data_IF_200415751604
#
_entry.id   IF_200415751604
#
_cell.length_a   1.000
_cell.length_b   1.000
_cell.length_c   1.000
_cell.angle_alpha   90.00
_cell.angle_beta   90.00
_cell.angle_gamma   90.00
#
_symmetry.space_group_name_H-M   'P 1'
#
loop_
_entity.id
_entity.type
_entity.pdbx_description
1 polymer ?
#
# COMPACT_ATOMS: atom_id res chain seq x y z
N UNK A 1 -33.59 -32.39 21.55
CA UNK A 1 -33.89 -30.97 21.33
C UNK A 1 -32.66 -30.37 22.82
N UNK A 2 -32.75 -31.07 23.77
CA UNK A 2 -31.68 -31.04 24.85
C UNK A 2 -30.68 -32.21 25.48
N UNK A 3 -30.40 -32.49 24.35
CA UNK A 3 -29.42 -33.78 24.85
C UNK A 3 -28.47 -33.16 25.54
N UNK A 4 -27.73 -32.25 25.03
CA UNK A 4 -26.07 -31.66 25.22
C UNK A 4 -26.87 -30.50 26.94
N UNK A 5 -27.77 -29.92 27.15
CA UNK A 5 -28.12 -29.63 27.90
C UNK A 5 -28.70 -29.96 29.23
N UNK A 6 -29.18 -31.40 29.53
CA UNK A 6 -29.21 -32.70 30.43
C UNK A 6 -27.96 -33.10 30.99
N UNK A 7 -27.09 -33.41 30.17
CA UNK A 7 -25.48 -33.76 30.39
C UNK A 7 -24.96 -32.80 31.20
N UNK A 8 -24.79 -31.37 30.70
CA UNK A 8 -24.60 -30.12 31.38
C UNK A 8 -24.76 -29.92 32.47
N UNK A 9 -25.77 -29.94 32.62
CA UNK A 9 -27.08 -30.19 33.65
C UNK A 9 -26.76 -30.98 34.87
N UNK A 10 -26.74 -32.53 34.62
CA UNK A 10 -25.98 -33.44 35.35
C UNK A 10 -24.39 -33.27 35.93
N UNK A 11 -23.74 -32.96 34.86
CA UNK A 11 -22.20 -32.52 35.23
C UNK A 11 -22.19 -31.14 36.07
N UNK A 12 -23.13 -30.51 36.62
CA UNK A 12 -23.16 -29.53 37.27
C UNK A 12 -22.76 -28.36 36.95
N UNK A 13 -23.15 -28.43 35.64
CA UNK A 13 -22.49 -26.93 34.95
C UNK A 13 -23.35 -25.80 34.90
N UNK A 14 -23.54 -24.46 35.12
CA UNK A 14 -24.37 -23.72 35.41
C UNK A 14 -25.37 -23.04 33.96
N UNK A 15 -26.45 -23.22 34.08
CA UNK A 15 -27.05 -22.70 33.09
C UNK A 15 -26.34 -21.41 32.16
N UNK A 16 -26.31 -20.51 32.93
CA UNK A 16 -25.73 -18.84 32.62
C UNK A 16 -24.32 -19.38 31.73
N UNK A 17 -23.52 -20.19 32.24
CA UNK A 17 -22.39 -20.55 31.79
C UNK A 17 -22.38 -21.03 30.29
N UNK A 18 -22.99 -22.47 30.13
CA UNK A 18 -23.45 -22.89 28.96
C UNK A 18 -24.31 -22.34 28.30
N UNK A 19 -25.24 -20.71 28.48
CA UNK A 19 -25.42 -19.60 27.12
C UNK A 19 -24.33 -18.71 27.01
N UNK A 20 -23.54 -18.30 27.98
CA UNK A 20 -22.35 -17.34 28.01
C UNK A 20 -21.57 -17.92 26.64
N UNK A 21 -21.31 -19.36 27.15
CA UNK A 21 -20.36 -20.15 26.06
C UNK A 21 -21.51 -20.24 24.56
N UNK A 22 -22.51 -20.15 24.31
CA UNK A 22 -23.44 -20.38 23.27
C UNK A 22 -23.56 -21.75 22.68
N UNK A 23 -23.49 -22.64 24.00
CA UNK A 23 -23.83 -23.71 23.72
C UNK A 23 -25.30 -24.40 23.76
N UNK A 24 -26.17 -23.74 24.57
CA UNK A 24 -27.41 -23.78 24.69
C UNK A 24 -28.05 -22.38 23.85
N UNK A 25 -29.77 -22.33 24.25
CA UNK A 25 -30.27 -21.12 23.47
C UNK A 25 -31.64 -20.80 24.72
N UNK A 26 -31.80 -19.77 25.44
CA UNK A 26 -32.84 -19.99 25.88
C UNK A 26 -34.37 -19.72 25.16
N UNK A 27 -35.49 -20.46 25.64
CA UNK A 27 -36.70 -20.69 24.74
C UNK A 27 -38.33 -20.54 25.65
N UNK A 28 -39.42 -20.08 24.78
CA UNK A 28 -40.16 -20.39 25.44
C UNK A 28 -40.92 -21.58 26.70
N UNK A 29 -39.97 -23.09 26.67
CA UNK A 29 -40.60 -24.04 27.01
C UNK A 29 -38.85 -24.28 28.28
N UNK A 30 -37.84 -23.58 28.21
CA UNK A 30 -36.34 -23.83 28.71
C UNK A 30 -35.74 -23.88 27.37
N UNK A 31 -34.61 -24.66 28.57
CA UNK A 31 -33.03 -24.20 27.42
C UNK A 31 -32.97 -25.51 26.59
N UNK A 32 -32.37 -24.95 25.36
CA UNK A 32 -32.22 -26.12 24.30
C UNK A 32 -30.72 -26.45 23.58
N UNK A 33 -30.31 -26.69 22.90
CA UNK A 33 -29.10 -27.55 22.31
C UNK A 33 -28.89 -26.26 21.20
N UNK A 34 -27.66 -26.02 21.36
CA UNK A 34 -27.77 -24.60 20.22
C UNK A 34 -27.66 -25.59 18.82
N UNK A 35 -26.45 -26.15 18.87
CA UNK A 35 -26.35 -27.56 17.63
C UNK A 35 -27.02 -28.70 17.50
N UNK A 36 -28.04 -28.73 16.73
CA UNK A 36 -29.26 -29.84 16.64
C UNK A 36 -29.10 -30.44 15.40
N UNK A 37 -28.70 -31.76 15.03
CA UNK A 37 -28.64 -32.48 13.74
C UNK A 37 -27.38 -31.76 12.78
N UNK A 38 -26.32 -31.43 13.34
CA UNK A 38 -25.49 -31.28 13.05
C UNK A 38 -24.33 -31.62 13.12
N UNK A 39 -23.19 -32.07 11.90
CA UNK A 39 -21.95 -32.04 12.22
C UNK A 39 -21.04 -31.06 12.47
N UNK A 40 -20.70 -32.10 13.72
CA UNK A 40 -19.65 -30.37 14.32
C UNK A 40 -18.02 -30.33 14.35
N UNK A 41 -17.87 -29.41 14.17
CA UNK A 41 -16.72 -29.16 13.57
C UNK A 41 -15.87 -28.43 15.13
N UNK A 42 -15.27 -28.98 15.71
CA UNK A 42 -14.91 -28.00 17.29
C UNK A 42 -13.27 -26.92 16.78
N UNK A 43 -13.63 -25.68 17.51
CA UNK A 43 -12.92 -24.78 17.05
C UNK A 43 -11.92 -24.58 18.07
N UNK A 44 -10.72 -24.42 18.03
CA UNK A 44 -9.42 -24.03 18.99
C UNK A 44 -9.06 -23.05 18.40
N UNK A 45 -8.20 -22.60 19.96
CA UNK A 45 -7.56 -21.70 20.12
C UNK A 45 -5.57 -21.83 19.58
N UNK A 46 -4.92 -21.00 19.50
CA UNK A 46 -3.73 -21.59 19.19
C UNK A 46 -2.84 -22.40 20.13
N UNK A 47 -3.38 -22.56 21.23
CA UNK A 47 -3.03 -23.49 21.97
C UNK A 47 -3.24 -24.68 22.02
N UNK A 48 -4.44 -24.72 21.02
CA UNK A 48 -5.66 -26.04 20.74
C UNK A 48 -6.46 -26.57 22.04
N UNK A 49 -6.61 -24.95 23.07
CA UNK A 49 -7.94 -25.05 23.66
C UNK A 49 -9.42 -25.28 23.08
N UNK A 50 -10.33 -25.60 23.48
CA UNK A 50 -11.45 -25.75 22.66
C UNK A 50 -12.16 -24.65 23.19
N UNK A 51 -12.18 -23.84 22.10
CA UNK A 51 -13.17 -22.41 22.86
C UNK A 51 -14.59 -22.33 21.60
N UNK A 52 -14.54 -23.14 21.11
CA UNK A 52 -16.28 -22.87 20.11
C UNK A 52 -16.36 -24.04 19.27
N UNK A 53 -17.70 -23.75 18.60
CA UNK A 53 -18.03 -25.02 17.37
C UNK A 53 -18.48 -24.25 16.37
N UNK A 54 -18.31 -25.09 15.17
CA UNK A 54 -18.90 -25.09 13.95
C UNK A 54 -19.73 -25.81 13.69
N UNK A 55 -20.93 -25.75 13.12
CA UNK A 55 -22.03 -26.73 13.03
C UNK A 55 -22.55 -26.77 11.76
N UNK A 56 -22.65 -27.68 10.82
CA UNK A 56 -22.80 -28.21 9.75
C UNK A 56 -24.17 -28.67 9.37
N UNK A 57 -25.62 -27.92 8.99
CA UNK A 57 -26.42 -28.99 9.36
C UNK A 57 -26.77 -30.35 8.53
N UNK A 58 -27.22 -31.04 8.73
CA UNK A 58 -27.27 -32.31 8.23
C UNK A 58 -29.06 -32.70 7.53
N UNK A 59 -30.07 -32.11 7.90
CA UNK A 59 -31.17 -32.32 7.84
C UNK A 59 -31.45 -31.00 6.84
N UNK A 60 -31.09 -30.24 6.19
CA UNK A 60 -31.23 -28.60 6.07
C UNK A 60 -32.45 -27.69 6.54
N UNK A 61 -32.57 -28.27 7.89
CA UNK A 61 -33.37 -26.93 8.25
C UNK A 61 -32.37 -25.78 9.26
N UNK A 62 -33.02 -24.31 8.42
CA UNK A 62 -31.87 -23.48 9.43
C UNK A 62 -30.70 -23.36 8.28
N UNK A 63 -29.74 -22.20 8.66
CA UNK A 63 -28.64 -22.01 7.73
C UNK A 63 -27.79 -23.23 7.95
N UNK A 64 -27.26 -23.21 6.84
CA UNK A 64 -26.28 -24.68 6.17
C UNK A 64 -25.03 -24.25 7.46
N UNK A 65 -24.47 -23.95 8.04
CA UNK A 65 -23.89 -23.73 8.91
C UNK A 65 -23.74 -22.72 10.16
N UNK A 66 -23.47 -23.01 10.96
CA UNK A 66 -23.85 -22.07 12.27
C UNK A 66 -22.45 -22.30 12.74
N UNK A 67 -22.37 -21.18 13.56
CA UNK A 67 -20.87 -20.79 14.52
C UNK A 67 -21.30 -20.88 16.10
N UNK A 68 -20.46 -21.04 16.96
CA UNK A 68 -19.98 -20.11 18.38
C UNK A 68 -20.97 -18.85 18.70
N UNK A 69 -21.10 -18.11 18.70
CA UNK A 69 -21.14 -16.70 19.12
C UNK A 69 -20.29 -16.39 19.35
N UNK A 70 -20.52 -14.67 19.42
CA UNK A 70 -19.44 -14.16 20.00
C UNK A 70 -19.44 -14.57 21.85
N UNK A 71 -18.86 -14.85 22.15
CA UNK A 71 -18.67 -15.09 23.91
C UNK A 71 -17.33 -15.23 24.27
N UNK A 72 -17.02 -15.19 26.06
CA UNK A 72 -15.50 -14.47 26.53
C UNK A 72 -14.55 -15.79 25.97
N UNK A 73 -15.09 -17.34 25.43
CA UNK A 73 -13.57 -17.74 24.56
C UNK A 73 -13.99 -17.53 23.27
N UNK A 74 -14.75 -17.29 22.43
CA UNK A 74 -14.70 -17.34 21.36
C UNK A 74 -14.77 -15.61 20.74
N UNK A 75 -13.84 -15.51 19.88
CA UNK A 75 -13.63 -14.30 19.28
C UNK A 75 -13.58 -14.41 17.74
N UNK A 76 -14.75 -14.21 16.86
CA UNK A 76 -14.93 -15.22 15.50
C UNK A 76 -13.61 -14.30 14.53
N UNK A 77 -13.20 -12.46 14.74
CA UNK A 77 -12.82 -11.70 14.31
C UNK A 77 -11.19 -12.26 14.85
N UNK A 78 -10.34 -13.19 15.70
CA UNK A 78 -9.60 -13.34 16.33
C UNK A 78 -8.85 -14.60 16.73
N UNK A 79 -9.59 -15.79 15.48
CA UNK A 79 -9.38 -16.80 15.18
C UNK A 79 -9.65 -17.60 13.94
N UNK A 80 -7.94 -18.39 13.55
CA UNK A 80 -8.31 -18.96 12.45
C UNK A 80 -8.57 -20.65 12.87
N UNK A 81 -9.37 -20.68 12.33
CA UNK A 81 -10.04 -22.51 12.13
C UNK A 81 -8.41 -23.79 11.60
N UNK A 82 -8.16 -24.43 12.40
CA UNK A 82 -6.97 -25.17 12.36
C UNK A 82 -5.65 -24.44 12.43
N UNK A 83 -5.36 -23.00 12.80
CA UNK A 83 -4.15 -22.70 13.06
C UNK A 83 -3.28 -23.38 13.99
N UNK A 84 -4.23 -23.88 14.90
CA UNK A 84 -3.25 -24.66 16.32
C UNK A 84 -2.66 -25.81 15.39
N UNK A 85 -2.61 -26.53 14.85
CA UNK A 85 -2.30 -27.70 13.74
C UNK A 85 -1.39 -27.27 12.73
N UNK A 86 -1.71 -26.15 12.25
CA UNK A 86 -1.08 -25.98 10.93
C UNK A 86 0.52 -24.66 11.45
N UNK A 87 0.37 -24.19 12.16
CA UNK A 87 1.36 -23.63 12.94
C UNK A 87 2.72 -23.85 12.59
N UNK A 88 2.89 -24.98 12.75
CA UNK A 88 4.62 -25.90 12.23
C UNK A 88 4.53 -26.18 11.24
N UNK A 89 3.96 -26.38 10.35
CA UNK A 89 3.71 -26.56 8.91
C UNK A 89 3.74 -25.12 8.30
N UNK A 90 3.13 -24.16 8.47
CA UNK A 90 3.16 -22.77 8.54
C UNK A 90 4.99 -22.00 8.41
N UNK A 91 5.15 -22.45 9.72
CA UNK A 91 6.71 -21.98 9.89
C UNK A 91 7.81 -23.17 8.96
N UNK A 92 7.65 -24.78 9.00
CA UNK A 92 8.77 -25.01 8.35
C UNK A 92 8.42 -24.90 6.54
N UNK A 93 7.26 -24.50 6.40
CA UNK A 93 7.05 -23.97 4.58
C UNK A 93 6.90 -22.35 4.37
N UNK A 94 7.25 -21.32 5.65
CA UNK A 94 7.37 -20.21 5.40
C UNK A 94 6.35 -19.79 4.89
N UNK A 95 5.06 -20.17 4.76
CA UNK A 95 4.08 -19.70 3.75
C UNK A 95 2.61 -20.18 4.91
N UNK A 96 1.55 -19.86 4.81
CA UNK A 96 0.04 -20.05 4.95
C UNK A 96 -0.51 -20.34 3.61
N UNK A 97 -2.05 -21.25 3.48
CA UNK A 97 -2.96 -21.25 2.61
C UNK A 97 -4.02 -21.26 3.43
N UNK A 98 -4.90 -19.48 3.03
CA UNK A 98 -5.95 -18.87 3.90
C UNK A 98 -7.18 -19.49 2.74
N UNK A 99 -8.04 -20.16 3.68
CA UNK A 99 -9.36 -20.61 2.89
C UNK A 99 -11.01 -19.77 4.17
N UNK A 100 -12.18 -20.27 2.89
CA UNK A 100 -13.16 -19.31 3.74
C UNK A 100 -13.63 -20.32 4.96
N UNK A 101 -13.80 -21.53 4.68
CA UNK A 101 -14.34 -22.33 4.96
C UNK A 101 -13.95 -23.47 5.99
N UNK A 102 -14.59 -24.30 6.87
CA UNK A 102 -13.77 -25.54 7.80
C UNK A 102 -13.52 -26.46 6.49
N UNK A 103 -14.29 -26.60 5.94
CA UNK A 103 -14.44 -27.98 4.61
C UNK A 103 -12.68 -27.68 4.03
N UNK A 104 -13.00 -26.66 3.20
CA UNK A 104 -11.52 -26.29 2.43
C UNK A 104 -10.55 -26.36 2.94
N UNK A 105 -10.05 -25.91 4.55
CA UNK A 105 -8.95 -26.11 5.40
C UNK A 105 -8.74 -28.15 5.73
N UNK A 106 -10.07 -28.48 6.00
CA UNK A 106 -9.45 -29.95 6.43
C UNK A 106 -9.53 -30.93 5.06
N UNK A 107 -9.91 -30.44 3.72
CA UNK A 107 -9.76 -30.84 2.80
C UNK A 107 -8.46 -30.89 2.19
N UNK A 108 -7.67 -29.06 2.69
CA UNK A 108 -6.15 -29.30 2.37
C UNK A 108 -5.70 -29.50 3.26
N UNK A 109 -5.77 -29.64 4.12
CA UNK A 109 -4.86 -30.99 5.20
C UNK A 109 -4.91 -32.52 5.22
N UNK A 110 -6.25 -32.55 4.61
CA UNK A 110 -6.26 -34.50 4.21
C UNK A 110 -5.33 -34.28 2.71
N UNK A 111 -5.13 -33.61 1.91
CA UNK A 111 -4.62 -33.07 0.70
C UNK A 111 -2.73 -33.12 1.02
N UNK A 112 -2.49 -33.01 1.84
CA UNK A 112 -1.15 -32.65 2.47
C UNK A 112 -0.40 -31.27 2.56
N UNK A 113 -1.51 -30.24 2.12
CA UNK A 113 -1.33 -28.99 2.92
C UNK A 113 -1.83 -28.69 4.23
N UNK A 114 -1.22 -28.94 5.13
CA UNK A 114 -0.76 -29.12 6.56
C UNK A 114 -0.99 -27.40 6.95
N UNK A 115 -0.17 -26.40 5.92
CA UNK A 115 0.16 -24.91 6.04
C UNK A 115 -1.36 -24.18 6.37
N UNK A 116 -2.42 -25.10 5.80
CA UNK A 116 -4.04 -24.42 5.26
C UNK A 116 -5.18 -23.96 6.81
N UNK A 117 -5.62 -22.67 6.78
CA UNK A 117 -6.16 -22.23 7.90
C UNK A 117 -7.25 -21.36 7.34
N UNK A 118 -8.54 -21.49 7.94
CA UNK A 118 -9.67 -21.00 7.72
C UNK A 118 -10.37 -19.59 7.95
N UNK A 119 -11.08 -19.07 8.09
CA UNK A 119 -11.36 -16.92 8.14
C UNK A 119 -12.65 -17.95 9.09
N UNK A 120 -13.56 -18.29 8.81
CA UNK A 120 -14.60 -19.17 9.25
C UNK A 120 -16.11 -18.24 8.93
N UNK A 121 -16.06 -17.72 7.27
CA UNK A 121 -16.87 -16.99 7.10
C UNK A 121 -17.00 -15.55 7.38
N UNK A 122 -16.19 -14.89 7.84
CA UNK A 122 -16.35 -13.98 8.15
C UNK A 122 -15.13 -13.10 7.01
N UNK A 123 -15.61 -11.62 6.86
CA UNK A 123 -14.16 -10.70 6.37
C UNK A 123 -13.21 -10.37 7.23
N UNK A 124 -12.30 -11.07 6.72
CA UNK A 124 -10.78 -11.19 7.25
C UNK A 124 -10.35 -9.86 7.85
N UNK A 125 -9.83 -9.96 9.41
CA UNK A 125 -9.75 -8.79 10.06
C UNK A 125 -8.31 -8.84 10.35
N UNK A 126 -7.65 -7.32 10.97
CA UNK A 126 -6.27 -7.20 11.28
C UNK A 126 -5.75 -8.59 12.29
N UNK A 127 -6.61 -8.60 13.09
CA UNK A 127 -5.89 -9.87 14.24
C UNK A 127 -5.73 -11.09 13.48
N UNK A 128 -6.45 -11.40 12.68
CA UNK A 128 -6.60 -12.66 11.92
C UNK A 128 -5.08 -12.73 11.15
N UNK A 129 -5.00 -11.36 10.31
CA UNK A 129 -3.58 -11.51 9.88
C UNK A 129 -2.70 -10.73 10.28
N UNK A 130 -2.19 -10.53 11.64
CA UNK A 130 -1.34 -10.43 12.69
C UNK A 130 -1.02 -12.03 13.45
N UNK A 131 -2.24 -12.88 13.45
CA UNK A 131 -2.00 -13.95 13.70
C UNK A 131 -1.23 -14.73 12.54
N UNK A 132 -1.31 -14.72 11.22
CA UNK A 132 -0.67 -15.27 10.01
C UNK A 132 0.70 -15.19 10.46
N UNK A 133 0.98 -13.59 10.66
CA UNK A 133 2.39 -12.90 10.09
C UNK A 133 3.52 -13.41 11.24
N UNK A 134 2.46 -14.26 11.96
CA UNK A 134 3.79 -15.17 13.30
C UNK A 134 4.52 -16.07 12.88
N UNK A 135 3.71 -16.61 12.07
CA UNK A 135 4.01 -18.11 11.57
C UNK A 135 4.42 -18.31 9.88
N UNK A 136 4.29 -17.38 9.37
CA UNK A 136 4.42 -17.32 7.59
C UNK A 136 5.11 -16.08 7.17
N UNK A 137 5.99 -15.81 6.50
CA UNK A 137 6.32 -14.88 5.77
C UNK A 137 5.33 -14.66 4.41
N UNK A 138 4.85 -15.48 3.63
CA UNK A 138 4.09 -15.55 2.42
C UNK A 138 2.58 -16.26 3.07
N UNK A 139 1.36 -15.22 2.23
CA UNK A 139 0.32 -15.98 2.37
C UNK A 139 -0.50 -16.12 0.90
N UNK A 140 -0.70 -17.27 1.00
CA UNK A 140 -1.51 -18.07 -0.31
C UNK A 140 -3.59 -17.65 -0.16
N UNK A 141 -4.01 -16.61 -0.46
CA UNK A 141 -5.38 -16.59 -0.52
C UNK A 141 -6.10 -17.26 -1.51
N UNK A 142 -6.87 -18.29 -1.16
CA UNK A 142 -7.52 -19.03 -1.93
C UNK A 142 -9.41 -19.39 -1.86
N UNK A 143 -10.11 -18.56 -1.92
CA UNK A 143 -11.31 -17.42 -2.02
C UNK A 143 -12.32 -18.19 -2.81
N UNK A 144 -13.52 -18.51 -3.02
CA UNK A 144 -14.57 -18.71 -3.50
C UNK A 144 -14.73 -17.43 -4.75
N UNK A 145 -14.64 -18.36 -6.11
CA UNK A 145 -14.75 -16.89 -6.97
C UNK A 145 -16.36 -16.65 -7.24
N UNK A 146 -16.76 -16.19 -6.11
CA UNK A 146 -18.02 -15.40 -6.07
C UNK A 146 -17.66 -13.56 -6.48
N UNK A 147 -18.62 -12.97 -6.75
CA UNK A 147 -18.11 -11.78 -7.11
C UNK A 147 -18.71 -10.64 -5.80
N UNK A 148 -19.78 -11.56 -5.20
CA UNK A 148 -20.46 -10.26 -4.13
C UNK A 148 -19.09 -10.36 -2.77
N UNK A 149 -18.19 -11.37 -3.19
CA UNK A 149 -17.44 -11.07 -1.88
C UNK A 149 -15.82 -10.71 -2.35
N UNK A 150 -15.62 -10.24 -3.49
CA UNK A 150 -14.38 -9.97 -3.94
C UNK A 150 -13.93 -8.76 -3.61
N UNK A 151 -14.83 -7.59 -3.53
CA UNK A 151 -14.20 -6.33 -2.43
C UNK A 151 -14.29 -6.60 -1.67
N UNK A 152 -14.72 -7.66 -0.51
CA UNK A 152 -14.34 -7.50 0.89
C UNK A 152 -12.83 -8.87 1.21
N UNK A 153 -12.56 -9.37 0.37
CA UNK A 153 -11.75 -10.16 0.06
C UNK A 153 -10.20 -9.42 -0.02
N UNK A 154 -9.75 -8.67 -1.63
CA UNK A 154 -9.03 -7.56 -1.68
C UNK A 154 -9.07 -6.69 -0.53
N UNK A 155 -9.97 -6.01 0.10
CA UNK A 155 -9.27 -5.45 0.69
C UNK A 155 -8.65 -6.23 2.40
N UNK A 156 -9.43 -7.33 2.67
CA UNK A 156 -8.67 -8.35 3.72
C UNK A 156 -7.13 -8.90 3.55
N UNK A 157 -6.95 -9.09 1.81
CA UNK A 157 -5.38 -9.02 1.60
C UNK A 157 -4.63 -8.07 1.48
N UNK A 158 -5.53 -6.89 1.61
CA UNK A 158 -3.88 -5.63 2.15
C UNK A 158 -4.17 -5.63 3.29
N UNK A 159 -4.90 -5.96 4.37
CA UNK A 159 -4.55 -6.17 5.80
C UNK A 159 -3.48 -7.19 5.93
N UNK A 160 -3.56 -7.96 5.03
CA UNK A 160 -2.72 -9.01 5.49
C UNK A 160 -1.41 -8.92 4.68
N UNK A 161 -1.27 -7.75 3.43
CA UNK A 161 -0.02 -7.46 3.17
C UNK A 161 0.47 -6.15 4.24
N UNK A 162 -0.24 -4.96 4.65
CA UNK A 162 -0.16 -4.26 6.01
C UNK A 162 0.67 -5.15 7.27
N UNK A 163 0.44 -6.19 7.46
CA UNK A 163 0.58 -7.21 8.61
C UNK A 163 1.63 -7.71 8.23
N UNK A 164 2.39 -7.23 6.69
CA UNK A 164 4.10 -7.25 6.95
C UNK A 164 4.38 -9.19 5.63
N UNK A 165 2.98 -9.43 5.35
CA UNK A 165 2.95 -10.84 4.66
C UNK A 165 3.28 -10.56 3.31
N UNK A 166 3.63 -11.53 2.29
CA UNK A 166 4.08 -11.32 1.11
C UNK A 166 2.43 -12.42 0.39
N UNK A 167 1.61 -11.40 0.00
CA UNK A 167 0.05 -12.04 -0.46
C UNK A 167 0.34 -12.32 -2.10
N UNK A 168 -0.33 -13.39 -2.20
CA UNK A 168 -0.62 -14.11 -3.12
C UNK A 168 -2.06 -14.70 -3.35
N UNK A 169 -2.50 -14.63 -4.84
CA UNK A 169 -4.04 -15.02 -5.10
C UNK A 169 -3.93 -16.23 -5.75
N UNK A 170 -4.35 -17.66 -5.25
CA UNK A 170 -4.46 -18.63 -5.95
C UNK A 170 -6.04 -18.45 -6.22
N UNK A 171 -6.02 -18.80 -8.26
CA UNK A 171 -7.59 -18.32 -8.65
C UNK A 171 -7.82 -19.50 -9.04
N UNK A 172 -9.21 -19.82 -8.29
CA UNK A 172 -10.09 -21.45 -8.57
C UNK A 172 -10.76 -20.79 -10.33
N UNK A 173 -10.98 -22.29 -10.79
CA UNK A 173 -11.30 -22.04 -11.58
C UNK A 173 -13.22 -21.44 -11.57
N UNK A 174 -13.78 -21.24 -12.38
CA UNK A 174 -15.71 -20.52 -12.10
C UNK A 174 -16.37 -21.01 -11.18
N UNK A 175 -17.04 -21.09 -10.44
CA UNK A 175 -17.71 -22.03 -9.11
C UNK A 175 -17.25 -23.57 -8.82
N UNK A 176 -16.05 -23.17 -8.54
CA UNK A 176 -15.13 -24.49 -8.18
C UNK A 176 -14.70 -23.72 -7.02
N UNK A 177 -14.64 -24.53 -5.70
CA UNK A 177 -14.35 -24.38 -4.36
C UNK A 177 -13.15 -25.21 -3.91
N UNK A 178 -12.21 -24.96 -2.98
CA UNK A 178 -11.01 -25.81 -2.64
C UNK A 178 -11.05 -27.41 -2.46
N UNK A 179 -12.04 -27.72 -2.16
CA UNK A 179 -12.75 -29.14 -1.54
C UNK A 179 -13.34 -29.96 -3.21
N UNK A 180 -14.10 -29.26 -3.90
CA UNK A 180 -14.20 -29.47 -5.25
C UNK A 180 -12.95 -30.00 -6.01
N UNK A 181 -12.54 -28.61 -6.08
CA UNK A 181 -11.16 -28.79 -7.08
C UNK A 181 -10.35 -29.74 -6.56
N UNK A 182 -9.55 -29.69 -5.67
CA UNK A 182 -8.92 -31.46 -5.06
C UNK A 182 -9.66 -32.72 -5.00
N UNK A 183 -10.92 -32.51 -4.91
CA UNK A 183 -11.20 -33.73 -5.32
C UNK A 183 -12.03 -34.22 -6.60
N UNK A 184 -11.70 -32.95 -7.68
CA UNK A 184 -11.59 -33.36 -9.16
C UNK A 184 -10.48 -33.73 -9.66
N UNK A 185 -9.55 -33.00 -9.08
CA UNK A 185 -8.00 -32.05 -10.09
C UNK A 185 -7.04 -33.23 -9.33
N UNK A 186 -7.27 -33.29 -8.03
CA UNK A 186 -5.81 -33.68 -7.29
C UNK A 186 -4.70 -32.86 -6.57
N UNK A 187 -4.06 -33.21 -5.76
CA UNK A 187 -2.79 -32.57 -4.96
C UNK A 187 -1.57 -31.92 -5.86
N UNK A 188 -1.69 -32.55 -7.10
CA UNK A 188 -0.35 -32.17 -7.82
C UNK A 188 -0.82 -31.20 -9.05
N UNK A 189 -2.51 -30.87 -9.52
CA UNK A 189 -3.03 -29.62 -10.18
C UNK A 189 -3.23 -27.92 -8.90
N UNK A 190 -3.47 -28.64 -7.70
CA UNK A 190 -3.47 -27.62 -6.62
C UNK A 190 -2.10 -27.14 -6.21
N UNK A 191 -1.02 -27.58 -6.69
CA UNK A 191 0.41 -27.73 -6.16
C UNK A 191 1.10 -26.49 -7.58
N UNK A 192 -0.22 -27.27 -8.76
CA UNK A 192 0.94 -26.18 -9.84
C UNK A 192 -0.36 -24.63 -9.65
N UNK A 193 -1.88 -24.79 -9.28
CA UNK A 193 -2.51 -23.53 -9.09
C UNK A 193 -1.47 -22.11 -7.77
N UNK A 194 -0.83 -22.98 -7.06
CA UNK A 194 0.09 -22.29 -5.85
C UNK A 194 0.80 -21.73 -6.83
N UNK A 195 1.63 -22.18 -7.49
CA UNK A 195 3.13 -21.94 -8.54
C UNK A 195 2.26 -20.72 -9.47
N UNK A 196 1.65 -21.09 -10.05
CA UNK A 196 0.57 -19.71 -11.20
C UNK A 196 -0.07 -19.07 -10.37
N UNK A 197 -0.36 -18.96 -8.99
CA UNK A 197 -0.66 -17.45 -7.97
C UNK A 197 -0.50 -16.07 -8.48
N UNK A 198 -0.78 -15.11 -8.11
CA UNK A 198 -0.43 -14.18 -8.59
C UNK A 198 -0.41 -13.35 -7.47
N UNK A 199 0.78 -12.24 -7.23
CA UNK A 199 0.89 -11.28 -6.37
C UNK A 199 -0.27 -10.78 -5.92
N UNK A 200 -0.53 -9.98 -5.15
CA UNK A 200 -1.71 -8.95 -4.42
C UNK A 200 -2.40 -8.19 -5.88
N UNK A 201 -1.11 -7.19 -5.94
CA UNK A 201 -1.20 -5.87 -6.87
C UNK A 201 -1.55 -6.57 -8.46
N UNK A 202 -1.02 -7.60 -8.87
CA UNK A 202 -1.45 -8.03 -9.81
C UNK A 202 -2.45 -8.40 -10.30
N UNK A 203 -3.45 -9.18 -9.37
CA UNK A 203 -4.39 -9.91 -9.13
C UNK A 203 -5.66 -8.56 -9.20
N UNK A 204 -5.34 -7.44 -8.47
CA UNK A 204 -6.13 -6.10 -8.08
C UNK A 204 -6.36 -5.74 -9.70
N UNK A 205 -5.31 -5.53 -10.54
CA UNK A 205 -4.80 -4.85 -11.57
C UNK A 205 -5.89 -6.22 -12.63
N UNK A 206 -5.75 -7.24 -12.49
CA UNK A 206 -6.24 -8.44 -13.25
C UNK A 206 -8.43 -8.31 -13.18
N UNK A 207 -8.56 -8.24 -11.97
CA UNK A 207 -9.77 -7.95 -11.84
C UNK A 207 -10.39 -6.85 -12.37
N UNK A 208 -9.93 -5.61 -12.09
CA UNK A 208 -10.04 -4.18 -13.08
C UNK A 208 -9.93 -4.10 -14.29
N UNK A 209 -9.51 -4.79 -14.74
CA UNK A 209 -8.84 -4.66 -16.26
C UNK A 209 -9.85 -4.28 -16.85
N UNK A 210 -11.57 -4.71 -17.18
CA UNK A 210 -12.00 -4.66 -17.72
C UNK A 210 -12.82 -3.02 -17.24
N UNK A 211 -13.00 -2.46 -16.44
CA UNK A 211 -12.95 -1.22 -15.83
C UNK A 211 -12.28 -0.18 -16.12
N UNK A 212 -10.55 -0.68 -16.14
CA UNK A 212 -9.44 0.04 -16.62
C UNK A 212 -9.71 0.40 -18.35
N UNK A 213 -10.51 -0.17 -18.89
CA UNK A 213 -10.56 0.06 -20.07
C UNK A 213 -12.33 0.64 -20.54
N UNK A 214 -12.67 1.02 -19.63
CA UNK A 214 -13.79 2.24 -20.00
C UNK A 214 -13.49 3.38 -19.69
N UNK A 215 -14.01 4.30 -20.14
CA UNK A 215 -13.07 5.42 -20.31
C UNK A 215 -14.08 6.23 -18.93
N UNK A 216 -15.34 6.22 -18.72
CA UNK A 216 -16.51 6.66 -17.73
C UNK A 216 -15.71 5.99 -16.70
N UNK A 217 -15.50 4.94 -16.22
CA UNK A 217 -14.79 3.96 -15.17
C UNK A 217 -13.36 4.35 -14.68
N UNK A 218 -12.04 4.46 -15.72
CA UNK A 218 -10.92 4.42 -15.68
C UNK A 218 -10.58 5.05 -14.75
N UNK A 219 -11.13 6.82 -14.80
CA UNK A 219 -10.22 7.78 -13.10
C UNK A 219 -10.85 7.49 -12.33
N UNK A 220 -11.55 6.94 -11.93
CA UNK A 220 -11.71 6.10 -10.52
C UNK A 220 -11.63 5.00 -10.15
N UNK A 221 -11.29 3.58 -11.41
CA UNK A 221 -10.30 3.05 -10.89
C UNK A 221 -8.95 3.18 -11.04
N UNK A 222 -8.40 4.08 -11.31
CA UNK A 222 -7.05 4.40 -10.76
C UNK A 222 -6.99 4.85 -9.40
N UNK A 223 -7.59 5.82 -9.18
CA UNK A 223 -7.51 6.48 -7.79
C UNK A 223 -7.67 5.64 -6.73
N UNK A 224 -9.17 4.44 -7.49
CA UNK A 224 -9.16 3.30 -6.28
C UNK A 224 -7.73 2.45 -5.65
N UNK A 225 -7.08 1.83 -7.12
CA UNK A 225 -5.64 0.90 -7.28
C UNK A 225 -4.52 1.98 -6.73
N UNK A 226 -4.46 3.16 -7.06
CA UNK A 226 -3.83 3.85 -6.24
C UNK A 226 -3.48 3.76 -4.80
N UNK A 227 -4.65 4.23 -4.44
CA UNK A 227 -5.28 4.25 -2.86
C UNK A 227 -4.75 3.05 -2.49
N UNK A 228 -5.04 1.53 -3.18
CA UNK A 228 -4.54 0.24 -2.64
C UNK A 228 -3.57 0.21 -2.44
N UNK A 229 -2.67 0.28 -3.13
CA UNK A 229 -1.53 0.32 -3.49
C UNK A 229 -0.42 1.34 -2.43
N UNK A 230 -0.97 2.23 -2.34
CA UNK A 230 -0.27 3.25 -1.63
C UNK A 230 -0.10 2.39 -0.06
N UNK A 231 -0.63 2.08 0.63
CA UNK A 231 -0.54 0.82 1.51
C UNK A 231 0.60 0.08 1.62
N UNK A 232 1.62 -0.06 0.18
CA UNK A 232 2.20 -1.32 0.53
C UNK A 232 3.45 -0.17 0.64
N UNK A 233 4.48 -0.72 0.79
CA UNK A 233 5.65 -0.13 0.88
C UNK A 233 6.26 0.26 -0.54
N UNK A 234 7.39 0.90 -1.28
CA UNK A 234 7.87 0.98 -2.59
C UNK A 234 8.51 -0.28 -2.62
N UNK A 235 9.62 -0.67 -2.21
CA UNK A 235 10.63 -1.92 -2.08
C UNK A 235 9.42 -2.99 -2.50
N UNK A 236 8.40 -3.60 -1.97
CA UNK A 236 7.47 -4.49 -1.93
C UNK A 236 7.23 -4.46 -3.61
N UNK A 237 6.55 -2.75 -3.98
CA UNK A 237 5.16 -3.08 -5.17
C UNK A 237 6.76 -3.02 -6.35
N UNK A 238 8.02 -2.62 -5.83
CA UNK A 238 9.09 -2.18 -6.88
C UNK A 238 9.16 -3.25 -8.30
N UNK A 239 8.80 -4.78 -7.93
CA UNK A 239 9.20 -5.29 -8.94
C UNK A 239 7.56 -5.75 -10.07
N UNK A 240 6.57 -4.72 -8.88
CA UNK A 240 5.68 -5.02 -9.83
C UNK A 240 5.10 -3.50 -10.73
N UNK A 241 6.03 -2.73 -10.52
CA UNK A 241 5.92 -1.79 -11.23
C UNK A 241 5.74 -1.55 -12.27
N UNK A 242 6.84 -2.12 -13.40
CA UNK A 242 6.26 -1.97 -14.59
C UNK A 242 5.07 -2.83 -15.43
N UNK A 243 4.74 -3.71 -14.64
CA UNK A 243 3.59 -3.66 -14.80
C UNK A 243 2.16 -2.86 -15.09
N UNK A 244 2.43 -2.48 -13.40
CA UNK A 244 0.99 -1.74 -13.09
C UNK A 244 1.32 -0.41 -13.91
N UNK A 245 2.52 0.08 -14.50
CA UNK A 245 2.14 1.02 -15.19
C UNK A 245 1.81 1.02 -16.72
N UNK A 246 2.17 -0.49 -17.08
CA UNK A 246 1.74 -0.39 -18.13
C UNK A 246 0.15 -0.67 -18.27
N UNK A 247 -0.06 -1.56 -17.47
CA UNK A 247 -1.79 -1.59 -17.34
C UNK A 247 -2.37 -0.20 -17.22
N UNK A 248 -2.30 0.47 -16.41
CA UNK A 248 -2.68 1.99 -15.94
C UNK A 248 -2.21 3.03 -17.27
N UNK A 249 -1.31 2.59 -18.04
CA UNK A 249 -1.19 3.19 -19.55
C UNK A 249 -0.26 4.37 -18.88
N UNK A 250 0.50 4.47 -18.12
CA UNK A 250 1.02 5.82 -17.36
C UNK A 250 2.75 5.47 -17.39
N UNK A 251 3.58 6.19 -17.89
CA UNK A 251 5.03 6.16 -17.58
C UNK A 251 5.52 5.68 -16.31
N UNK A 252 6.22 4.87 -15.72
CA UNK A 252 6.64 4.96 -14.46
C UNK A 252 7.10 5.61 -13.56
N UNK A 253 7.68 6.76 -13.48
CA UNK A 253 8.15 7.77 -13.33
C UNK A 253 6.96 8.86 -13.10
N UNK A 254 5.74 8.68 -13.61
CA UNK A 254 4.45 9.29 -13.24
C UNK A 254 3.59 8.41 -12.09
N UNK A 255 3.80 6.94 -12.55
CA UNK A 255 3.03 6.18 -11.20
C UNK A 255 3.80 6.27 -10.28
N UNK A 256 5.41 6.03 -9.79
CA UNK A 256 5.59 6.33 -8.55
C UNK A 256 5.58 8.12 -7.75
N UNK A 257 5.88 9.08 -8.65
CA UNK A 257 4.69 10.73 -8.08
C UNK A 257 3.35 10.14 -7.59
N UNK A 258 2.27 9.28 -8.71
CA UNK A 258 1.03 9.07 -8.28
C UNK A 258 1.25 8.71 -6.54
N UNK A 259 1.67 7.15 -6.46
CA UNK A 259 1.77 7.11 -5.11
C UNK A 259 2.46 7.68 -4.17
N UNK A 260 3.51 8.39 -4.61
CA UNK A 260 3.88 9.30 -3.24
C UNK A 260 3.15 10.36 -3.17
N UNK A 261 2.36 11.04 -3.80
CA UNK A 261 1.26 12.17 -3.79
C UNK A 261 0.09 11.55 -2.84
N UNK A 262 -0.30 10.41 -3.55
CA UNK A 262 -1.34 9.94 -3.06
C UNK A 262 -1.47 9.72 -1.11
N UNK A 263 -0.24 8.87 -0.94
CA UNK A 263 0.26 8.96 0.26
C UNK A 263 0.17 9.82 1.34
N UNK A 264 1.10 10.62 1.00
CA UNK A 264 0.99 12.10 1.16
C UNK A 264 -0.21 13.03 1.74
N UNK A 265 -1.08 12.80 0.89
CA UNK A 265 -2.46 13.35 0.58
C UNK A 265 -3.34 12.33 1.63
N UNK A 266 -3.38 11.36 1.87
CA UNK A 266 -3.72 10.01 3.22
C UNK A 266 -3.27 10.63 4.56
N UNK A 267 -2.25 10.87 4.47
CA UNK A 267 -1.88 11.21 5.73
C UNK A 267 -2.49 12.71 6.10
N UNK A 268 -2.12 13.66 5.69
CA UNK A 268 -2.76 15.11 5.58
C UNK A 268 -4.42 14.61 6.39
N UNK A 269 -5.13 13.77 5.69
CA UNK A 269 -6.79 13.28 5.34
C UNK A 269 -6.90 12.80 6.52
N UNK A 270 -5.93 12.02 7.48
CA UNK A 270 -5.68 10.64 8.75
C UNK A 270 -5.91 12.06 9.95
N UNK A 271 -4.70 13.12 9.80
CA UNK A 271 -4.27 14.02 10.51
C UNK A 271 -5.81 15.14 10.95
N UNK A 272 -6.21 15.56 9.82
CA UNK A 272 -7.51 16.30 10.08
C UNK A 272 -8.78 16.17 10.61
N UNK A 273 -9.16 14.24 10.43
CA UNK A 273 -9.77 13.38 11.15
C UNK A 273 -9.35 13.13 12.20
N UNK A 274 -8.39 12.72 13.12
CA UNK A 274 -7.80 12.65 14.32
C UNK A 274 -7.70 14.09 15.51
N UNK A 275 -9.03 14.52 15.10
CA UNK A 275 -9.09 15.76 15.53
C UNK A 275 -9.87 15.92 17.19
N UNK A 276 -9.10 15.17 18.49
CA UNK A 276 -9.16 15.09 19.93
C UNK A 276 -8.02 15.05 20.62
N UNK A 277 -7.92 17.28 21.21
CA UNK A 277 -7.48 17.48 22.20
C UNK A 277 -6.51 17.12 22.87
N UNK A 278 -5.16 17.05 22.54
CA UNK A 278 -3.96 17.18 23.53
C UNK A 278 -3.51 18.01 23.67
N UNK A 279 -3.22 19.29 24.68
CA UNK A 279 -2.00 20.37 24.72
C UNK A 279 -0.75 19.45 24.69
N UNK A 280 0.31 20.62 23.88
CA UNK A 280 1.25 20.02 23.82
C UNK A 280 2.28 19.88 24.86
N UNK A 281 2.38 18.56 24.76
CA UNK A 281 3.51 18.15 25.96
C UNK A 281 4.75 18.36 25.13
N UNK A 282 5.64 19.01 25.36
CA UNK A 282 6.85 19.43 24.39
C UNK A 282 7.75 17.83 24.67
N UNK A 283 8.11 16.48 23.96
CA UNK A 283 8.81 15.88 24.10
C UNK A 283 10.06 16.08 22.58
N UNK A 284 10.97 16.78 22.41
CA UNK A 284 12.09 16.93 21.71
C UNK A 284 12.23 15.20 20.89
N UNK A 285 11.92 14.77 19.89
CA UNK A 285 12.88 14.01 19.42
C UNK A 285 12.89 14.47 17.79
N UNK A 286 12.95 15.47 16.70
CA UNK A 286 13.30 15.35 15.70
C UNK A 286 13.98 15.26 14.82
N UNK A 287 14.66 14.50 15.51
CA UNK A 287 16.48 14.09 14.14
C UNK A 287 16.59 12.49 13.41
N UNK A 288 15.28 12.09 12.86
CA UNK A 288 15.24 10.90 12.10
C UNK A 288 14.63 10.84 11.01
N UNK A 289 13.71 11.60 10.46
CA UNK A 289 12.76 11.46 9.23
C UNK A 289 12.95 12.82 8.50
N UNK A 290 13.98 13.34 8.06
CA UNK A 290 14.42 14.21 7.35
C UNK A 290 15.41 13.85 6.40
N UNK A 291 16.59 12.59 6.64
CA UNK A 291 17.77 12.47 6.35
C UNK A 291 17.85 11.67 4.84
N UNK A 292 16.86 11.10 4.42
CA UNK A 292 16.57 10.18 3.19
C UNK A 292 16.14 10.55 2.07
N UNK A 293 15.51 11.72 2.22
CA UNK A 293 15.18 12.27 1.01
C UNK A 293 16.11 13.51 0.24
N UNK A 294 16.58 14.30 0.99
CA UNK A 294 17.46 15.39 1.16
C UNK A 294 18.90 15.52 0.05
N UNK A 295 19.40 13.98 0.06
CA UNK A 295 20.40 13.72 -0.57
C UNK A 295 20.47 13.78 -2.69
N UNK A 296 19.63 13.46 -3.03
CA UNK A 296 19.64 13.29 -4.06
C UNK A 296 19.61 14.74 -4.82
N UNK A 297 20.60 15.03 -5.57
CA UNK A 297 20.83 16.03 -6.65
C UNK A 297 19.79 16.21 -7.85
N UNK A 298 19.27 17.11 -8.43
CA UNK A 298 18.84 17.39 -10.04
C UNK A 298 19.59 17.62 -10.78
N UNK A 299 19.89 16.45 -12.11
CA UNK A 299 20.61 16.95 -12.51
C UNK A 299 20.70 17.66 -13.25
N UNK A 300 19.62 18.48 -13.65
CA UNK A 300 19.48 19.66 -14.57
C UNK A 300 20.17 21.06 -13.64
N UNK A 301 19.65 21.18 -12.25
CA UNK A 301 20.10 21.67 -11.72
C UNK A 301 21.83 21.99 -11.10
N UNK A 302 22.24 20.76 -11.62
CA UNK A 302 23.70 20.47 -11.81
C UNK A 302 24.02 20.42 -12.76
N UNK A 303 23.67 20.66 -13.93
CA UNK A 303 24.16 21.16 -15.12
C UNK A 303 24.24 22.34 -15.23
N UNK A 304 23.27 23.03 -15.09
CA UNK A 304 23.03 25.10 -14.62
C UNK A 304 24.16 25.14 -14.47
N UNK A 305 25.19 24.37 -13.09
CA UNK A 305 25.48 25.03 -12.15
C UNK A 305 27.37 24.77 -13.19
N UNK A 306 27.19 23.57 -13.67
CA UNK A 306 28.24 23.17 -14.25
C UNK A 306 28.51 24.17 -15.36
N UNK A 307 27.23 24.41 -16.43
CA UNK A 307 27.53 25.12 -17.15
C UNK A 307 28.40 26.39 -16.72
N UNK A 308 27.72 27.18 -15.49
CA UNK A 308 28.39 28.11 -15.33
C UNK A 308 29.79 28.23 -14.50
N UNK A 309 29.98 26.98 -14.03
CA UNK A 309 31.65 26.45 -13.89
C UNK A 309 32.27 26.85 -15.11
N UNK A 310 31.94 26.43 -16.09
CA UNK A 310 32.96 26.03 -17.12
C UNK A 310 33.19 27.62 -18.32
N UNK A 311 31.57 28.63 -17.81
CA UNK A 311 31.90 29.33 -18.95
C UNK A 311 31.72 31.19 -18.47
N UNK A 312 32.80 31.61 -18.14
CA UNK A 312 32.97 32.68 -17.48
C UNK A 312 32.07 34.20 -18.34
N UNK A 313 31.85 33.91 -19.55
CA UNK A 313 31.04 35.06 -19.97
C UNK A 313 29.94 34.73 -19.96
N UNK A 314 29.06 33.46 -19.68
CA UNK A 314 27.68 33.13 -19.21
C UNK A 314 27.34 33.50 -18.41
N UNK A 315 28.37 33.39 -17.19
CA UNK A 315 28.42 34.42 -15.45
C UNK A 315 28.22 35.98 -15.06
N UNK A 316 29.03 36.41 -16.39
CA UNK A 316 28.98 37.99 -16.27
C UNK A 316 28.38 38.75 -16.56
N UNK A 317 27.01 38.17 -17.01
CA UNK A 317 25.91 39.10 -17.45
C UNK A 317 24.26 38.57 -16.51
N UNK A 318 24.38 37.82 -15.57
CA UNK A 318 23.35 37.15 -14.63
C UNK A 318 23.75 37.69 -13.14
N UNK A 319 22.39 37.87 -13.31
CA UNK A 319 22.08 38.64 -11.59
C UNK A 319 21.36 37.29 -11.17
N UNK A 320 21.46 37.55 -9.64
CA UNK A 320 21.06 36.29 -8.37
C UNK A 320 19.66 36.27 -8.73
N UNK A 321 19.18 36.91 -9.01
CA UNK A 321 17.24 37.25 -9.06
C UNK A 321 16.93 36.71 -10.58
N UNK A 322 17.72 36.41 -11.86
CA UNK A 322 17.61 35.65 -12.85
C UNK A 322 17.44 34.29 -12.90
N UNK A 323 18.49 33.67 -11.32
CA UNK A 323 18.73 32.56 -11.26
C UNK A 323 18.57 31.31 -10.12
N UNK A 324 18.16 32.37 -8.70
CA UNK A 324 17.64 31.75 -8.17
C UNK A 324 16.34 31.45 -8.06
N UNK A 325 15.23 31.65 -8.95
CA UNK A 325 13.90 30.95 -9.07
C UNK A 325 13.79 29.69 -9.80
N UNK A 326 15.24 29.34 -10.71
CA UNK A 326 15.12 28.09 -11.42
C UNK A 326 15.68 26.72 -10.38
N UNK A 327 16.99 27.18 -9.34
CA UNK A 327 17.06 26.24 -8.47
C UNK A 327 16.39 25.66 -7.12
N UNK A 328 16.34 24.76 -7.03
CA UNK A 328 15.48 24.23 -5.67
C UNK A 328 16.41 23.56 -4.61
N UNK A 329 17.37 23.33 -5.13
CA UNK A 329 18.55 22.85 -4.57
C UNK A 329 19.66 24.16 -3.42
N UNK A 330 19.40 24.41 -2.12
CA UNK A 330 20.02 26.09 -1.50
C UNK A 330 21.30 25.71 -1.78
N UNK A 331 22.04 24.01 -1.25
CA UNK A 331 23.55 23.98 -1.76
C UNK A 331 23.58 24.10 -3.30
N UNK A 332 22.76 24.36 -4.02
CA UNK A 332 23.59 24.72 -5.56
C UNK A 332 23.06 26.03 -5.46
N UNK A 333 22.18 26.87 -5.01
CA UNK A 333 22.22 28.51 -4.84
C UNK A 333 23.61 28.79 -4.23
N UNK A 334 24.25 28.37 -3.10
CA UNK A 334 25.16 28.96 -2.59
C UNK A 334 26.32 28.50 -3.74
N UNK A 335 26.74 27.79 -4.30
CA UNK A 335 27.48 27.75 -5.42
C UNK A 335 27.66 28.13 -6.85
N UNK A 336 26.17 28.46 -7.18
CA UNK A 336 26.02 29.82 -8.10
C UNK A 336 26.19 30.97 -7.92
N UNK A 337 25.71 31.45 -6.45
CA UNK A 337 26.55 32.47 -5.98
C UNK A 337 27.78 33.53 -5.85
N UNK A 338 28.56 32.06 -5.24
CA UNK A 338 29.77 32.11 -5.54
C UNK A 338 30.62 32.65 -6.65
N UNK A 339 29.74 32.12 -7.65
CA UNK A 339 30.00 32.02 -8.79
C UNK A 339 29.47 33.18 -9.55
N UNK A 340 28.71 33.27 -9.37
CA UNK A 340 28.07 35.21 -10.19
C UNK A 340 28.53 35.99 -9.12
N UNK A 341 29.23 36.21 -8.02
CA UNK A 341 29.66 36.98 -7.16
C UNK A 341 30.98 37.34 -7.70
N UNK A 342 32.00 36.26 -9.01
CA UNK A 342 33.28 36.53 -8.99
C UNK A 342 34.08 36.18 -8.50
N UNK A 343 33.82 34.89 -7.67
CA UNK A 343 34.95 33.94 -7.14
C UNK A 343 35.11 33.17 -8.75
N UNK A 344 36.84 33.06 -8.26
CA UNK A 344 37.54 32.27 -8.93
C UNK A 344 37.56 30.41 -9.13
N UNK A 345 37.06 30.10 -10.12
CA UNK A 345 36.92 28.71 -10.04
C UNK A 345 38.09 28.04 -9.53
N UNK A 346 39.30 28.45 -9.75
CA UNK A 346 40.42 27.64 -9.16
C UNK A 346 40.41 27.89 -7.49
N UNK A 347 39.84 29.13 -7.16
CA UNK A 347 40.05 29.74 -5.84
C UNK A 347 39.16 28.84 -4.84
N UNK A 348 37.88 28.54 -5.43
CA UNK A 348 36.47 27.65 -4.92
C UNK A 348 36.84 26.38 -5.23
N UNK A 349 38.09 25.63 -5.61
CA UNK A 349 37.96 24.66 -6.04
C UNK A 349 39.23 23.89 -4.91
N UNK A 350 40.01 24.61 -4.58
CA UNK A 350 40.84 24.64 -3.86
C UNK A 350 40.69 24.71 -2.46
N UNK A 351 39.22 25.87 -2.18
CA UNK A 351 38.38 26.08 -0.96
C UNK A 351 38.09 24.60 -0.61
N UNK A 352 37.72 24.26 -1.28
CA UNK A 352 36.36 22.95 -1.07
C UNK A 352 36.94 21.42 -0.70
N UNK A 353 38.69 21.51 -0.97
CA UNK A 353 39.52 20.24 -1.33
C UNK A 353 40.16 20.42 0.06
N UNK A 354 40.33 21.43 0.85
CA UNK A 354 40.73 21.93 1.83
C UNK A 354 40.09 21.88 2.89
N UNK A 355 38.46 22.55 2.51
CA UNK A 355 37.52 21.82 3.68
C UNK A 355 36.78 20.44 3.51
N UNK A 356 37.33 19.63 2.53
CA UNK A 356 36.67 18.08 2.44
C UNK A 356 35.23 18.33 2.02
N UNK A 357 34.93 19.20 1.56
CA UNK A 357 33.85 19.38 1.08
C UNK A 357 33.69 18.69 -0.81
N UNK A 358 33.36 18.01 -0.68
CA UNK A 358 33.12 16.94 -2.03
C UNK A 358 31.76 17.18 -2.51
N UNK A 359 30.57 18.02 -1.95
CA UNK A 359 29.46 18.05 -2.54
C UNK A 359 29.72 18.67 -3.86
N UNK A 360 30.24 19.87 -3.96
CA UNK A 360 30.69 21.17 -5.00
C UNK A 360 31.25 19.90 -6.57
N UNK A 361 32.55 19.35 -6.11
CA UNK A 361 33.29 18.40 -6.83
C UNK A 361 31.90 17.41 -7.77
N UNK A 362 31.03 16.79 -6.87
CA UNK A 362 30.18 15.45 -7.00
C UNK A 362 28.78 16.31 -8.17
N UNK A 363 28.98 17.48 -7.52
CA UNK A 363 27.59 18.33 -8.35
C UNK A 363 28.00 18.88 -9.70
N UNK A 364 29.12 19.04 -9.17
CA UNK A 364 29.83 19.46 -10.90
C UNK A 364 30.27 18.51 -12.10
N UNK A 365 30.58 17.02 -11.35
CA UNK A 365 30.83 15.84 -12.45
C UNK A 365 28.96 15.75 -12.83
N UNK A 366 28.50 15.56 -12.05
CA UNK A 366 26.99 14.89 -12.33
C UNK A 366 26.48 15.87 -13.28
N UNK A 367 26.80 17.05 -13.39
CA UNK A 367 26.22 17.95 -14.27
C UNK A 367 26.99 18.15 -15.77
N UNK A 368 28.42 18.37 -15.52
CA UNK A 368 29.14 17.61 -16.97
C UNK A 368 28.65 16.45 -17.61
N UNK A 369 28.24 15.33 -16.78
CA UNK A 369 28.02 14.32 -17.18
C UNK A 369 26.48 14.22 -17.84
N UNK A 370 25.90 14.88 -17.08
CA UNK A 370 24.28 15.57 -17.76
C UNK A 370 24.96 16.46 -19.18
N UNK A 371 25.13 17.43 -19.24
CA UNK A 371 25.77 18.12 -20.12
C UNK A 371 26.13 17.04 -21.63
N UNK A 372 27.21 16.45 -21.54
CA UNK A 372 27.76 15.66 -22.48
C UNK A 372 26.55 14.21 -22.97
N UNK A 373 25.25 14.43 -22.69
CA UNK A 373 24.17 13.89 -23.15
C UNK A 373 23.28 14.70 -24.39
N UNK A 374 24.19 15.43 -24.78
CA UNK A 374 23.39 16.49 -25.92
C UNK A 374 24.12 16.06 -27.21
N UNK A 375 23.63 16.10 -27.90
CA UNK A 375 23.68 16.12 -29.35
C UNK A 375 24.90 17.53 -30.02
N UNK A 376 25.91 17.01 -31.05
CA UNK A 376 26.25 18.29 -31.30
C UNK A 376 25.60 19.13 -31.78
N UNK A 377 25.51 20.26 -31.77
CA UNK A 377 24.66 21.40 -32.39
C UNK A 377 23.33 21.84 -31.66
N UNK A 378 23.28 21.62 -30.64
CA UNK A 378 22.38 21.61 -29.34
C UNK A 378 23.45 22.28 -28.51
N UNK A 379 22.52 23.66 -28.02
CA UNK A 379 23.40 24.59 -26.95
C UNK A 379 22.47 23.70 -25.42
N UNK A 380 23.14 23.06 -24.92
CA UNK A 380 22.58 22.31 -23.18
C UNK A 380 22.02 23.52 -22.34
N UNK A 381 22.85 24.55 -22.48
CA UNK A 381 22.16 26.21 -21.78
C UNK A 381 21.00 26.15 -22.45
N UNK A 382 20.59 26.69 -23.54
CA UNK A 382 19.60 26.84 -23.82
C UNK A 382 18.16 26.16 -24.22
N UNK A 383 18.69 24.85 -23.54
CA UNK A 383 17.49 23.65 -23.56
C UNK A 383 17.04 23.52 -21.76
N UNK A 384 18.31 23.24 -20.84
CA UNK A 384 18.02 23.45 -19.75
C UNK A 384 17.62 24.79 -19.18
N UNK A 385 18.41 25.36 -19.89
CA UNK A 385 17.11 27.35 -19.03
C UNK A 385 16.14 27.23 -19.24
N UNK A 386 15.72 26.81 -20.40
CA UNK A 386 14.32 26.62 -20.84
C UNK A 386 13.65 26.13 -19.97
N UNK A 387 13.94 24.55 -19.66
CA UNK A 387 13.21 23.49 -19.09
C UNK A 387 13.24 23.97 -17.67
N UNK A 388 14.44 24.87 -16.79
CA UNK A 388 14.53 25.59 -15.28
C UNK A 388 13.64 26.45 -15.27
N UNK A 389 13.02 27.58 -16.20
CA UNK A 389 12.43 28.57 -16.28
C UNK A 389 10.89 27.80 -16.29
N UNK A 390 10.17 27.09 -17.36
CA UNK A 390 9.48 26.70 -17.41
C UNK A 390 8.80 25.39 -15.86
N UNK A 391 9.79 25.16 -15.24
CA UNK A 391 9.44 24.45 -14.05
C UNK A 391 9.05 25.07 -12.70
N UNK A 392 9.94 26.35 -12.55
CA UNK A 392 10.04 27.86 -12.21
C UNK A 392 8.88 28.56 -11.89
N UNK A 393 7.80 29.05 -13.19
CA UNK A 393 6.99 29.64 -13.38
C UNK A 393 5.80 28.49 -13.06
N UNK A 394 5.78 27.19 -13.30
CA UNK A 394 5.38 26.12 -12.56
C UNK A 394 4.51 25.88 -11.56
N UNK A 395 6.00 26.11 -10.36
CA UNK A 395 5.73 26.27 -9.49
C UNK A 395 5.23 27.56 -8.56
N UNK A 396 5.59 28.74 -9.17
CA UNK A 396 5.14 30.11 -8.78
C UNK A 396 3.34 30.03 -8.95
N UNK A 397 2.95 29.50 -10.36
CA UNK A 397 1.60 29.29 -10.34
C UNK A 397 1.09 28.43 -9.62
N UNK A 398 1.28 27.13 -8.64
CA UNK A 398 0.86 26.63 -7.56
C UNK A 398 1.35 26.75 -6.59
N UNK A 399 2.27 27.59 -5.97
CA UNK A 399 2.10 28.28 -4.99
C UNK A 399 1.07 29.54 -4.78
N UNK A 400 0.80 30.57 -5.97
CA UNK A 400 -0.24 31.45 -6.00
C UNK A 400 -1.70 30.88 -6.41
N UNK A 401 -2.00 29.74 -7.10
CA UNK A 401 -3.17 28.94 -7.00
C UNK A 401 -3.50 28.45 -5.71
N UNK A 402 -2.65 27.90 -4.69
CA UNK A 402 -2.98 27.44 -3.58
C UNK A 402 -2.97 28.65 -2.78
N UNK A 403 -2.67 29.88 -2.78
CA UNK A 403 -2.87 31.17 -1.82
C UNK A 403 -4.12 31.79 -2.68
N UNK A 404 -4.67 31.68 -3.56
CA UNK A 404 -6.50 31.92 -3.80
C UNK A 404 -7.07 30.96 -3.02
N UNK A 405 -7.26 29.94 -3.37
CA UNK A 405 -7.77 28.17 -2.78
C UNK A 405 -8.31 28.66 -1.48
N UNK A 406 -7.19 29.40 -0.46
CA UNK A 406 -7.22 29.49 0.84
C UNK A 406 -7.96 30.68 1.25
N UNK A 407 -8.22 31.89 0.53
CA UNK A 407 -8.79 33.19 0.18
C UNK A 407 -7.22 34.22 1.15
N UNK A 408 -5.92 33.67 0.78
CA UNK A 408 -4.84 33.95 1.43
C UNK A 408 -4.02 35.14 0.51
N UNK A 409 -4.24 34.88 -0.92
CA UNK A 409 -3.68 35.71 -2.41
C UNK A 409 -4.41 37.24 -2.37
N UNK A 410 -3.36 38.07 -2.69
CA UNK A 410 -3.95 39.56 -2.54
C UNK A 410 -3.87 40.15 -4.33
N UNK A 411 -4.87 41.46 -4.51
CA UNK A 411 -5.08 41.65 -5.97
C UNK A 411 -3.74 41.32 -6.69
N UNK A 412 -2.52 41.89 -6.83
CA UNK A 412 -1.70 41.55 -7.35
C UNK A 412 -1.14 39.95 -7.69
N UNK A 413 -1.05 39.28 -6.70
CA UNK A 413 -0.79 37.82 -6.74
C UNK A 413 -2.05 37.12 -7.57
N UNK A 414 -3.69 37.58 -7.52
CA UNK A 414 -3.96 37.07 -8.40
C UNK A 414 -4.29 37.63 -9.94
N UNK A 415 -3.61 38.55 -9.58
CA UNK A 415 -2.79 38.93 -11.26
C UNK A 415 -1.72 38.23 -12.13
N UNK A 416 -0.83 38.28 -11.27
CA UNK A 416 0.62 37.63 -11.65
C UNK A 416 0.59 35.98 -11.92
N UNK A 417 -1.08 35.52 -11.18
CA UNK A 417 -1.27 34.41 -11.42
C UNK A 417 -1.84 33.91 -13.02
N UNK A 418 -2.49 34.60 -13.43
CA UNK A 418 -3.39 34.87 -14.40
C UNK A 418 -2.86 34.95 -15.99
N UNK A 419 -1.23 36.34 -15.68
CA UNK A 419 -0.50 35.78 -16.32
C UNK A 419 -0.03 35.08 -16.64
N UNK A 420 0.73 34.03 -15.83
CA UNK A 420 1.59 33.05 -15.65
C UNK A 420 0.76 31.68 -16.38
N UNK A 421 -0.56 31.69 -15.95
CA UNK A 421 -1.42 31.01 -16.68
C UNK A 421 -1.56 31.27 -18.39
N UNK A 422 -1.76 32.35 -18.89
CA UNK A 422 -1.47 32.94 -20.12
C UNK A 422 -0.35 32.63 -20.75
N UNK A 423 0.98 32.59 -19.89
CA UNK A 423 1.80 32.18 -20.89
C UNK A 423 2.13 30.45 -20.87
N UNK A 424 1.60 29.38 -19.83
CA UNK A 424 1.81 28.37 -19.85
C UNK A 424 0.68 27.49 -20.79
N UNK A 425 -0.56 28.33 -21.45
CA UNK A 425 -1.41 28.02 -22.38
C UNK A 425 -0.67 28.27 -23.67
N UNK A 426 0.48 28.60 -23.96
CA UNK A 426 1.01 28.94 -25.27
C UNK A 426 0.93 29.79 -26.17
N UNK A 427 0.01 31.28 -25.13
CA UNK A 427 -0.46 32.46 -26.15
C UNK A 427 0.42 33.39 -26.74
N UNK A 428 0.40 33.77 -27.93
CA UNK A 428 0.90 34.51 -28.74
C UNK A 428 1.11 35.90 -27.74
N UNK A 429 2.02 36.69 -27.82
CA UNK A 429 1.99 38.16 -27.38
C UNK A 429 1.37 39.22 -27.93
N UNK A 430 -0.11 39.50 -28.18
CA UNK A 430 -0.19 41.14 -28.80
C UNK A 430 1.08 41.69 -28.43
N UNK A 431 1.10 42.70 -29.30
CA UNK A 431 2.25 43.40 -29.79
C UNK A 431 2.53 44.40 -28.44
#
# INVERSE_FOLDING_TARGET
>A
WDYLWRLLNKAGIPSKAAIECGLVIEGQRGLYDRFRGRIIFPIRDVMGRLIGFGGRSIAGEGAKYINTPESPLFHKGRCLYLLNVAKDAMREKGRAILVEGYMDAIRLHISGFGESVASLGTALTEEQANLISRFADVCYVCYDADTAGQEAAIRGMYLLQASGLQVKVVVLPHGVDPDEFLSKEGERAFKDLLTQSLHLPLYHLKIRERALKDLSLRKKTVEELLESFSGISLPDLAPFMPQIAAALEVPRHALENMLLNFGANKTRAEDEKKGKSAKPRVYINESKKQDEKSLAVDAKEAALFALLWNDPEKRHHLREEEVYPLISDERIKTLVAALINGESTEVLEKRWLNSGDLFPLQTLALGNAFCEQFEEGISPWDVIVSELRLRSIKFRYDELYSKMLKGEANYDEIKEMRKIASLLKGGKEDR
#
